data_IF_066236984658
#
_entry.id   IF_066236984658
#
_cell.length_a   1.000
_cell.length_b   1.000
_cell.length_c   1.000
_cell.angle_alpha   90.00
_cell.angle_beta   90.00
_cell.angle_gamma   90.00
#
_symmetry.space_group_name_H-M   'P 1'
#
loop_
_entity.id
_entity.type
_entity.pdbx_description
1 polymer ?
#
# COMPACT_ATOMS: atom_id res chain seq x y z
N UNK A 1 16.50 -3.76 -3.74
CA UNK A 1 15.74 -3.57 -3.38
C UNK A 1 14.91 -4.40 -3.95
N UNK A 2 13.95 -4.89 -2.81
CA UNK A 2 13.56 -6.29 -2.83
C UNK A 2 12.02 -5.84 -3.22
N UNK A 3 11.34 -6.12 -4.36
CA UNK A 3 9.94 -5.81 -4.79
C UNK A 3 9.22 -6.24 -3.76
N UNK A 4 8.75 -5.52 -3.15
CA UNK A 4 7.24 -6.60 -2.78
C UNK A 4 6.43 -7.47 -3.77
N UNK A 5 6.21 -8.70 -3.63
CA UNK A 5 6.25 -9.46 -4.19
C UNK A 5 4.60 -10.38 -3.90
N UNK A 6 3.81 -10.26 -4.68
CA UNK A 6 2.57 -10.89 -4.09
C UNK A 6 1.79 -11.32 -5.59
N UNK A 7 1.23 -12.64 -5.74
CA UNK A 7 0.81 -13.04 -6.72
C UNK A 7 -0.10 -12.11 -7.99
N UNK A 8 -0.50 -10.91 -7.31
CA UNK A 8 -1.49 -9.72 -8.06
C UNK A 8 -0.16 -8.93 -8.81
N UNK A 9 0.66 -8.90 -8.43
CA UNK A 9 1.89 -7.69 -8.51
C UNK A 9 1.75 -7.86 -10.08
N UNK A 10 2.00 -8.44 -10.99
CA UNK A 10 2.19 -8.73 -12.19
C UNK A 10 1.10 -8.27 -12.47
N UNK A 11 -0.57 -8.66 -12.84
CA UNK A 11 -1.48 -8.07 -12.55
C UNK A 11 -1.37 -6.61 -12.47
N UNK A 12 -1.14 -6.26 -11.48
CA UNK A 12 -1.35 -4.48 -11.00
C UNK A 12 -0.36 -3.38 -11.98
N UNK A 13 0.94 -4.07 -12.19
CA UNK A 13 1.79 -3.87 -13.36
C UNK A 13 1.11 -3.84 -14.58
N UNK A 14 0.18 -4.60 -15.19
CA UNK A 14 -0.10 -4.16 -16.37
C UNK A 14 -1.50 -3.58 -16.65
N UNK A 15 -2.10 -3.25 -15.49
CA UNK A 15 -3.17 -2.80 -15.45
C UNK A 15 -2.92 -1.09 -15.39
N UNK A 16 -1.30 -0.75 -14.48
CA UNK A 16 -0.87 0.47 -14.26
C UNK A 16 0.23 1.07 -15.43
N UNK A 17 0.19 0.07 -16.66
CA UNK A 17 0.55 0.86 -17.67
C UNK A 17 0.33 0.17 -19.49
N UNK A 18 -1.08 -0.35 -19.02
CA UNK A 18 -1.80 -0.18 -20.21
C UNK A 18 -2.59 1.06 -20.50
N UNK A 19 -2.25 1.54 -21.56
CA UNK A 19 -3.00 2.74 -21.99
C UNK A 19 -4.91 3.27 -21.62
N UNK A 20 -5.18 1.47 -21.13
CA UNK A 20 -6.83 1.64 -21.40
C UNK A 20 -6.82 0.09 -20.56
N UNK A 21 -8.05 0.28 -19.34
CA UNK A 21 -8.27 -1.14 -19.23
C UNK A 21 -8.95 -2.20 -20.53
N UNK A 22 -9.29 -1.91 -21.36
CA UNK A 22 -9.73 -2.70 -22.63
C UNK A 22 -8.83 -2.95 -23.35
N UNK A 23 -7.62 -2.27 -23.52
CA UNK A 23 -6.45 -2.75 -24.14
C UNK A 23 -5.63 -3.99 -23.15
N UNK A 24 -5.62 -3.73 -21.85
CA UNK A 24 -5.30 -4.41 -21.14
C UNK A 24 -5.95 -5.95 -21.09
N UNK A 25 -6.85 -6.18 -20.92
CA UNK A 25 -7.84 -7.54 -21.18
C UNK A 25 -7.41 -8.08 -22.65
N UNK A 26 -7.71 -7.15 -23.86
CA UNK A 26 -7.71 -7.87 -25.04
C UNK A 26 -6.47 -8.65 -25.03
N UNK A 27 -4.97 -7.98 -24.24
CA UNK A 27 -3.65 -8.79 -24.28
C UNK A 27 -3.38 -9.47 -22.90
N UNK A 28 -4.57 -9.94 -22.08
CA UNK A 28 -4.46 -10.40 -20.60
C UNK A 28 -6.25 -10.60 -20.44
N UNK A 29 -6.04 -11.29 -21.40
CA UNK A 29 -8.17 -11.45 -20.98
C UNK A 29 -8.23 -12.38 -19.34
N UNK A 30 -7.35 -13.40 -18.81
CA UNK A 30 -7.67 -14.02 -17.75
C UNK A 30 -7.28 -12.67 -16.41
N UNK A 31 -7.11 -11.62 -16.77
CA UNK A 31 -6.84 -10.36 -15.47
C UNK A 31 -8.65 -10.27 -15.17
N UNK A 32 -9.62 -10.77 -15.71
CA UNK A 32 -11.14 -10.07 -15.96
C UNK A 32 -11.72 -11.53 -14.60
N UNK A 33 -10.86 -12.30 -14.82
CA UNK A 33 -11.44 -13.21 -13.57
C UNK A 33 -10.30 -12.87 -12.08
N UNK A 34 -9.32 -12.24 -12.35
CA UNK A 34 -8.82 -11.58 -10.75
C UNK A 34 -8.96 -10.31 -10.24
N UNK A 35 -10.26 -9.31 -11.36
CA UNK A 35 -10.52 -8.16 -10.95
C UNK A 35 -10.97 -8.22 -8.97
N UNK A 36 -11.82 -9.41 -8.62
CA UNK A 36 -11.97 -9.19 -6.76
C UNK A 36 -11.19 -9.26 -6.15
N UNK A 37 -10.14 -10.20 -6.67
CA UNK A 37 -8.71 -10.05 -5.67
C UNK A 37 -7.98 -8.93 -6.02
N UNK A 38 -7.86 -8.86 -7.20
CA UNK A 38 -7.02 -6.89 -7.42
C UNK A 38 -7.77 -5.72 -6.62
N UNK A 39 -9.05 -5.83 -6.53
CA UNK A 39 -9.69 -4.52 -5.62
C UNK A 39 -9.33 -5.04 -3.99
N UNK A 40 -9.50 -6.45 -3.66
CA UNK A 40 -9.07 -6.39 -2.56
C UNK A 40 -7.70 -6.51 -1.69
N UNK A 41 -6.48 -6.46 -3.14
CA UNK A 41 -5.74 -5.91 -3.01
C UNK A 41 -4.73 -4.58 -2.43
N UNK A 42 -6.02 -3.70 -3.54
CA UNK A 42 -5.63 -2.77 -3.86
C UNK A 42 -6.02 -1.56 -2.53
N UNK A 43 -7.78 -2.21 -1.95
CA UNK A 43 -8.36 -1.62 -0.74
C UNK A 43 -7.62 -2.12 0.21
N UNK A 44 -6.79 -3.07 0.95
CA UNK A 44 -5.66 -3.52 1.87
C UNK A 44 -4.64 -2.81 2.08
N UNK A 45 -3.95 -2.09 0.68
CA UNK A 45 -2.65 -0.98 0.12
C UNK A 45 -2.91 0.07 0.65
N UNK A 46 -4.32 0.64 -0.14
CA UNK A 46 -4.71 1.91 0.42
C UNK A 46 -4.98 2.17 1.68
N UNK A 47 -5.67 1.49 2.13
CA UNK A 47 -6.20 1.75 3.85
C UNK A 47 -4.75 1.56 4.75
N UNK A 48 -3.59 0.36 4.22
CA UNK A 48 -2.01 0.74 5.01
C UNK A 48 -1.64 2.00 4.79
N UNK A 49 -1.63 2.62 3.63
CA UNK A 49 -1.08 3.69 2.57
C UNK A 49 -1.70 4.68 3.65
N UNK A 50 -3.03 5.11 3.89
CA UNK A 50 -3.55 5.77 4.48
C UNK A 50 -3.50 5.76 6.25
N UNK A 51 -3.67 4.69 7.03
CA UNK A 51 -2.78 4.35 8.24
C UNK A 51 -2.33 5.31 8.54
N UNK A 52 -0.77 5.47 7.67
CA UNK A 52 0.28 5.48 7.74
C UNK A 52 0.06 7.40 7.62
N UNK A 53 -0.35 7.60 6.69
CA UNK A 53 -0.51 9.18 6.60
C UNK A 53 -1.30 9.69 8.26
N UNK A 54 -2.01 8.70 8.39
CA UNK A 54 -2.64 9.12 10.02
C UNK A 54 -1.71 9.23 10.78
N UNK A 55 -0.77 8.52 11.17
CA UNK A 55 0.21 8.22 11.92
C UNK A 55 0.96 8.85 12.13
N UNK A 56 1.40 9.57 10.66
CA UNK A 56 2.06 10.49 10.72
C UNK A 56 1.72 11.72 11.26
N UNK A 57 0.39 12.47 10.63
CA UNK A 57 -0.12 13.65 11.52
C UNK A 57 -0.23 13.59 12.81
N UNK A 58 -0.60 12.59 13.35
CA UNK A 58 -1.23 12.68 15.24
C UNK A 58 -0.14 11.98 15.62
N UNK A 59 1.27 12.29 15.52
CA UNK A 59 2.31 11.73 16.06
C UNK A 59 2.57 10.89 16.80
N UNK A 60 0.90 10.25 17.79
CA UNK A 60 0.82 9.49 18.83
C UNK A 60 -0.54 8.65 18.64
N UNK A 61 -0.05 7.92 17.24
CA UNK A 61 -1.20 6.93 17.02
C UNK A 61 -1.07 5.36 16.77
N UNK A 62 -2.02 4.81 17.30
CA UNK A 62 -1.91 3.03 17.44
C UNK A 62 -2.82 2.67 15.69
N UNK A 63 -2.46 1.93 15.15
CA UNK A 63 -3.26 1.08 13.77
C UNK A 63 -3.16 0.01 14.11
N UNK A 64 -4.54 -0.90 13.49
CA UNK A 64 -4.70 -2.42 13.65
C UNK A 64 -4.86 -2.73 12.34
N UNK A 65 -4.05 -3.89 12.27
CA UNK A 65 -4.22 -4.71 11.21
C UNK A 65 -4.13 -6.07 11.34
N UNK A 66 -5.79 -6.43 11.02
CA UNK A 66 -6.35 -7.36 11.28
C UNK A 66 -5.49 -8.98 10.68
N UNK A 67 -5.60 -10.31 11.39
CA UNK A 67 -4.31 -10.96 10.81
C UNK A 67 -5.40 -11.72 9.81
N UNK A 68 -6.51 -11.49 9.50
CA UNK A 68 -7.63 -12.05 8.12
C UNK A 68 -7.44 -10.96 6.79
N UNK A 69 -6.77 -9.90 6.97
CA UNK A 69 -5.88 -8.92 6.11
C UNK A 69 -4.77 -9.48 5.27
N UNK A 70 -4.87 -10.66 4.32
CA UNK A 70 -4.08 -11.46 3.49
C UNK A 70 -2.76 -10.46 3.00
N UNK A 71 -2.94 -8.93 2.83
CA UNK A 71 -2.09 -8.41 1.94
C UNK A 71 -1.55 -7.42 3.14
N UNK A 72 -2.13 -6.53 3.97
CA UNK A 72 -1.75 -5.39 4.55
C UNK A 72 -0.49 -5.43 5.29
N UNK A 73 -0.35 -6.51 5.82
CA UNK A 73 0.53 -6.95 6.93
C UNK A 73 1.85 -7.22 5.53
N UNK A 74 2.07 -7.78 4.48
CA UNK A 74 2.59 -7.80 3.87
C UNK A 74 3.49 -6.62 3.12
N UNK A 75 2.19 -5.85 2.77
CA UNK A 75 2.89 -4.33 2.24
C UNK A 75 2.95 -3.85 3.31
N UNK A 76 2.20 -3.65 4.20
CA UNK A 76 3.27 -2.70 5.81
C UNK A 76 4.21 -2.67 6.01
N UNK A 77 4.81 -4.10 5.87
CA UNK A 77 6.66 -4.44 6.60
C UNK A 77 7.31 -4.12 4.96
N UNK A 78 6.30 -4.33 3.24
CA UNK A 78 7.84 -3.76 2.23
C UNK A 78 7.96 -1.85 2.32
N UNK A 79 6.60 -1.18 2.77
CA UNK A 79 6.79 0.29 2.73
C UNK A 79 7.38 0.44 4.06
N UNK A 80 7.35 -0.25 5.34
CA UNK A 80 8.52 -0.43 6.53
C UNK A 80 10.12 -0.48 5.94
N UNK A 81 10.06 -1.76 5.27
CA UNK A 81 11.63 -2.42 5.05
C UNK A 81 11.84 -1.35 4.16
N UNK A 82 11.26 -1.42 2.71
CA UNK A 82 11.94 -0.54 1.63
C UNK A 82 12.40 1.20 2.06
N UNK A 83 11.73 1.83 2.77
CA UNK A 83 11.49 3.30 2.76
C UNK A 83 11.84 3.67 4.39
N UNK A 84 11.12 2.87 4.83
CA UNK A 84 11.50 3.52 6.70
C UNK A 84 12.53 2.78 7.23
N UNK A 85 13.18 1.74 6.80
CA UNK A 85 14.23 1.18 7.45
C UNK A 85 15.72 2.42 7.07
N UNK A 86 15.35 2.83 5.42
CA UNK A 86 16.65 3.89 5.30
C UNK A 86 16.47 5.30 5.14
N UNK A 87 15.46 5.29 5.62
CA UNK A 87 15.08 7.33 5.30
C UNK A 87 15.04 7.20 7.43
N UNK A 88 14.05 6.39 8.12
CA UNK A 88 13.51 6.53 9.24
C UNK A 88 13.86 5.94 10.43
N UNK A 89 13.51 4.54 10.18
CA UNK A 89 14.07 3.39 11.32
C UNK A 89 14.77 2.82 11.96
N UNK A 90 16.35 3.43 11.37
CA UNK A 90 17.38 3.40 11.69
C UNK A 90 18.08 4.08 12.77
N UNK A 91 17.25 5.36 12.94
CA UNK A 91 17.62 6.10 14.08
C UNK A 91 16.48 7.04 14.89
N UNK A 92 14.84 7.10 14.12
CA UNK A 92 13.69 8.47 14.26
C UNK A 92 12.85 7.89 14.97
N UNK A 93 12.03 6.55 14.23
CA UNK A 93 11.20 5.76 14.21
C UNK A 93 10.91 4.28 14.63
N UNK A 94 10.81 4.16 15.85
CA UNK A 94 10.36 2.73 16.65
C UNK A 94 9.08 2.73 16.25
N UNK A 95 9.03 1.63 16.04
CA UNK A 95 7.80 0.66 15.16
C UNK A 95 7.37 0.12 16.73
N UNK A 96 6.60 -0.27 17.40
CA UNK A 96 6.20 -1.11 18.57
C UNK A 96 5.12 -1.91 17.92
N UNK A 97 5.36 -3.70 18.00
CA UNK A 97 4.23 -4.25 17.41
C UNK A 97 4.02 -5.00 18.25
N UNK A 98 2.33 -5.23 18.86
CA UNK A 98 1.45 -5.73 19.20
C UNK A 98 1.00 -7.19 19.20
N UNK A 99 0.92 -8.22 19.68
CA UNK A 99 0.08 -8.95 18.88
C UNK A 99 -1.42 -9.47 19.69
N UNK A 100 -2.15 -9.32 19.23
CA UNK A 100 -3.46 -9.72 19.93
C UNK A 100 -4.10 -10.95 19.07
N UNK A 101 -4.98 -11.47 19.92
CA UNK A 101 -5.45 -12.65 18.92
C UNK A 101 -5.81 -12.87 17.28
N UNK A 102 -7.00 -11.18 17.42
CA UNK A 102 -7.10 -11.22 15.93
C UNK A 102 -6.22 -10.02 14.60
N UNK A 103 -5.51 -9.61 15.88
CA UNK A 103 -4.27 -8.02 15.02
C UNK A 103 -3.60 -8.11 15.47
N UNK A 104 -2.17 -7.28 14.23
CA UNK A 104 -1.57 -6.92 14.93
C UNK A 104 -1.71 -5.09 15.39
N UNK A 105 -0.87 -4.69 16.46
CA UNK A 105 -1.35 -3.36 16.21
C UNK A 105 0.19 -2.79 16.52
N UNK A 106 0.36 -1.89 16.38
CA UNK A 106 1.43 -0.80 15.40
C UNK A 106 1.47 0.52 16.47
N UNK A 107 2.37 0.79 16.54
CA UNK A 107 2.75 2.29 17.01
C UNK A 107 3.99 3.04 16.75
N UNK A 108 3.98 4.19 16.09
CA UNK A 108 4.78 4.88 15.48
C UNK A 108 5.14 6.33 16.41
N UNK A 109 6.27 5.93 16.41
CA UNK A 109 6.95 7.08 17.17
C UNK A 109 8.12 8.21 16.03
N UNK A 110 7.35 9.44 15.63
CA UNK A 110 7.63 10.19 14.77
C UNK A 110 8.25 11.39 15.43
N UNK A 111 8.15 11.57 17.19
CA UNK A 111 8.27 12.83 17.01
C UNK A 111 9.99 13.38 17.03
N UNK A 112 10.77 12.41 17.13
CA UNK A 112 12.67 12.44 17.02
C UNK A 112 13.10 12.56 15.47
N UNK A 113 12.08 12.62 14.99
CA UNK A 113 12.12 12.62 12.96
C UNK A 113 12.65 14.02 12.76
N UNK A 114 13.43 14.13 11.67
CA UNK A 114 14.02 15.95 11.12
C UNK A 114 13.32 16.10 10.56
N UNK A 115 13.05 17.35 10.42
CA UNK A 115 12.17 18.10 9.00
C UNK A 115 12.16 17.74 7.69
N UNK A 116 13.40 17.32 7.27
CA UNK A 116 13.28 17.02 5.56
C UNK A 116 13.05 15.18 5.54
N UNK A 117 12.89 14.73 6.01
CA UNK A 117 12.55 13.59 6.47
C UNK A 117 11.45 13.21 6.41
N UNK A 118 10.33 13.64 6.78
CA UNK A 118 9.02 14.01 6.67
C UNK A 118 8.15 14.32 5.55
N UNK A 119 8.70 15.45 4.58
CA UNK A 119 8.61 16.10 3.45
C UNK A 119 8.52 14.19 2.52
N UNK A 120 9.89 13.43 2.48
CA UNK A 120 10.22 12.48 1.87
C UNK A 120 9.13 11.41 2.02
N UNK A 121 8.90 11.18 3.34
CA UNK A 121 8.06 10.17 3.81
C UNK A 121 6.64 10.27 3.52
N UNK A 122 5.76 11.55 3.14
CA UNK A 122 4.61 11.95 2.69
C UNK A 122 4.62 11.79 0.89
N UNK A 123 5.95 12.11 0.48
CA UNK A 123 6.22 12.25 -1.00
C UNK A 123 5.67 11.07 -1.39
N UNK A 124 6.89 10.38 -0.76
CA UNK A 124 6.19 8.97 -1.09
C UNK A 124 5.17 7.83 -0.81
N UNK A 125 4.71 8.14 0.39
CA UNK A 125 3.49 7.75 0.77
C UNK A 125 2.25 7.98 -0.42
N UNK A 126 2.31 9.54 -0.74
CA UNK A 126 1.24 10.18 -1.36
C UNK A 126 1.41 9.28 -3.40
N UNK A 127 2.75 9.29 -3.00
CA UNK A 127 3.39 8.67 -4.70
C UNK A 127 2.86 6.76 -5.23
N UNK A 128 2.93 6.27 -3.75
CA UNK A 128 1.93 4.79 -3.58
C UNK A 128 0.29 4.98 -4.04
N UNK A 129 -0.31 5.87 -2.85
CA UNK A 129 -1.15 6.36 -3.39
C UNK A 129 -1.80 6.37 -4.65
N UNK A 130 -0.94 7.42 -5.35
CA UNK A 130 -1.90 7.60 -6.29
C UNK A 130 -1.65 6.16 -7.48
N UNK A 131 -0.71 5.74 -7.36
CA UNK A 131 -0.44 4.41 -8.55
C UNK A 131 -1.71 3.45 -7.95
N UNK A 132 -2.60 3.45 -6.75
CA UNK A 132 -3.17 2.38 -6.85
C UNK A 132 -4.51 3.41 -7.17
N UNK A 133 -4.53 4.66 -7.22
CA UNK A 133 -6.10 5.25 -7.60
C UNK A 133 -5.87 5.36 -8.81
N UNK A 134 -4.64 5.35 -9.82
CA UNK A 134 -4.61 5.31 -11.05
C UNK A 134 -5.17 3.91 -12.01
N UNK A 135 -4.75 2.75 -10.87
CA UNK A 135 -5.15 1.26 -11.31
C UNK A 135 -6.75 1.56 -11.15
N UNK A 136 -7.22 1.95 -9.80
CA UNK A 136 -8.86 1.92 -9.94
C UNK A 136 -9.37 3.17 -10.57
N UNK A 137 -8.89 3.54 -11.20
CA UNK A 137 -9.34 4.85 -12.17
C UNK A 137 -9.63 3.70 -13.98
N UNK A 138 -8.24 3.40 -13.97
CA UNK A 138 -8.33 2.18 -15.31
C UNK A 138 -9.81 1.26 -15.15
N UNK A 139 -9.75 0.92 -14.27
CA UNK A 139 -10.80 -0.22 -13.60
C UNK A 139 -11.83 0.62 -13.75
N UNK A 140 -12.71 1.52 -13.21
CA UNK A 140 -13.76 2.03 -13.65
C UNK A 140 -14.22 2.36 -14.61
N UNK A 141 -13.23 2.68 -15.60
CA UNK A 141 -13.86 3.31 -16.87
C UNK A 141 -13.72 2.10 -18.34
N UNK A 142 -13.73 0.81 -17.57
CA UNK A 142 -14.32 -0.18 -17.93
C UNK A 142 -15.54 -0.37 -17.94
N UNK A 143 -15.65 -0.38 -19.60
CA UNK A 143 -17.59 -0.60 -20.02
C UNK A 143 -18.15 -2.24 -20.25
N UNK A 144 -17.49 -3.13 -19.54
CA UNK A 144 -17.49 -4.55 -19.33
C UNK A 144 -18.86 -4.84 -19.09
N UNK A 145 -19.68 -3.93 -18.40
CA UNK A 145 -20.78 -4.32 -17.74
C UNK A 145 -21.97 -3.93 -17.97
N UNK A 146 -22.09 -3.17 -19.65
CA UNK A 146 -23.24 -3.08 -20.31
C UNK A 146 -23.71 -4.03 -21.25
#
# INVERSE_FOLDING_TARGET
>A
MDRYNHEYRYYLYLIENSESFEECVKNNCEIVLKIPEILEVVGQEISIAENMLLLYHNKQSRFEIPKSSKYALGYFNYLRENILYNIYCKKCLDVDMQESENFYHYELNVEKAPLNRHELFIGYICNESNKYLEILNKLKKCKILE
#
